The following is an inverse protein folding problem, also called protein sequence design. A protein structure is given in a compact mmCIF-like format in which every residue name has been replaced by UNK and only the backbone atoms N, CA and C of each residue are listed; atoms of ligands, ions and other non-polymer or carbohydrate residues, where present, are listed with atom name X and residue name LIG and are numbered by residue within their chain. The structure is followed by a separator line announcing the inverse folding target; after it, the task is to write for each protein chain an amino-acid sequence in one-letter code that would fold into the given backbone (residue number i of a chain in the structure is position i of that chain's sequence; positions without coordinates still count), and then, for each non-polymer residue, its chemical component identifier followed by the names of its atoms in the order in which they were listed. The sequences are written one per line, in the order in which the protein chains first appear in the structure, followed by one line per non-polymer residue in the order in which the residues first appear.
data_IF_401929671144
#
_entry.id   IF_401929671144
#
_cell.length_a   1.000
_cell.length_b   1.000
_cell.length_c   1.000
_cell.angle_alpha   90.00
_cell.angle_beta   90.00
_cell.angle_gamma   90.00
#
_symmetry.space_group_name_H-M   'P 1'
#
loop_
_entity.id
_entity.type
_entity.pdbx_description
1 polymer ?
#
# COMPACT_ATOMS: atom_id res chain seq x y z
N UNK A 1 -13.87 9.07 -26.18
CA UNK A 1 -13.87 6.98 -26.36
C UNK A 1 -13.00 7.35 -25.57
N UNK A 2 -13.26 6.38 -23.93
CA UNK A 2 -12.09 5.96 -23.53
C UNK A 2 -10.89 5.27 -24.26
N UNK A 3 -9.91 4.96 -24.57
CA UNK A 3 -8.63 4.62 -25.54
C UNK A 3 -8.75 2.40 -24.58
N UNK A 4 -9.11 1.49 -25.46
CA UNK A 4 -8.82 0.42 -24.88
C UNK A 4 -7.68 -0.14 -24.01
N UNK A 5 -6.53 0.51 -24.33
CA UNK A 5 -5.14 0.95 -24.45
C UNK A 5 -4.98 1.42 -22.93
N UNK A 6 -5.89 2.41 -22.32
CA UNK A 6 -6.03 3.33 -21.15
C UNK A 6 -6.60 1.98 -20.08
N UNK A 7 -7.37 1.26 -20.43
CA UNK A 7 -8.33 0.37 -19.35
C UNK A 7 -7.20 -0.70 -19.18
N UNK A 8 -6.73 -1.16 -20.26
CA UNK A 8 -5.67 -2.33 -20.12
C UNK A 8 -4.57 -1.62 -18.95
N UNK A 9 -4.29 -0.53 -19.14
CA UNK A 9 -3.20 -0.26 -18.91
C UNK A 9 -2.91 0.18 -17.18
N UNK A 10 -4.45 0.39 -16.58
CA UNK A 10 -4.65 0.46 -15.24
C UNK A 10 -5.35 -0.90 -14.82
N UNK A 11 -5.66 -1.85 -15.97
CA UNK A 11 -5.92 -3.64 -15.26
C UNK A 11 -4.80 -3.75 -15.05
N UNK A 12 -3.73 -3.97 -15.57
CA UNK A 12 -2.13 -4.22 -15.66
C UNK A 12 -1.78 -4.12 -14.13
N UNK A 13 -1.59 -2.40 -14.43
CA UNK A 13 -1.22 -1.52 -12.92
C UNK A 13 -2.03 -2.42 -11.60
N UNK A 14 -3.06 -2.55 -11.93
CA UNK A 14 -3.41 -2.95 -10.46
C UNK A 14 -3.23 -4.51 -10.31
N UNK A 15 -3.50 -5.08 -11.35
CA UNK A 15 -2.52 -6.57 -11.07
C UNK A 15 -0.91 -6.65 -10.42
N UNK A 16 -0.16 -5.91 -11.03
CA UNK A 16 1.45 -5.64 -10.77
C UNK A 16 1.32 -5.43 -9.57
N UNK A 17 -0.01 -4.64 -8.41
CA UNK A 17 0.21 -4.17 -7.40
C UNK A 17 0.21 -5.51 -6.29
N UNK A 18 -1.18 -6.40 -6.82
CA UNK A 18 -1.27 -7.63 -6.02
C UNK A 18 -0.22 -8.56 -6.00
N UNK A 19 0.28 -8.35 -7.75
CA UNK A 19 1.10 -9.80 -7.60
C UNK A 19 2.39 -9.25 -6.91
N UNK A 20 2.82 -8.19 -6.32
CA UNK A 20 4.08 -8.11 -5.72
C UNK A 20 3.85 -8.46 -4.52
N UNK A 21 2.50 -8.06 -3.54
CA UNK A 21 2.34 -8.77 -2.22
C UNK A 21 2.05 -10.03 -2.20
N UNK A 22 1.69 -10.48 -3.47
CA UNK A 22 1.68 -12.09 -3.14
C UNK A 22 3.31 -12.68 -3.40
N UNK A 23 4.06 -12.05 -4.34
CA UNK A 23 5.51 -12.55 -4.10
C UNK A 23 6.13 -12.07 -2.98
N UNK A 24 5.97 -11.09 -2.50
CA UNK A 24 6.53 -10.53 -1.10
C UNK A 24 6.06 -11.46 0.29
N UNK A 25 5.11 -11.86 0.17
CA UNK A 25 4.27 -13.17 1.06
C UNK A 25 5.64 -14.55 0.75
N UNK A 26 5.05 -14.91 -0.53
CA UNK A 26 6.11 -16.07 -1.28
C UNK A 26 7.23 -16.22 -0.16
N UNK A 27 8.32 -14.67 -0.79
CA UNK A 27 9.36 -14.93 -0.50
C UNK A 27 9.78 -14.57 1.08
N UNK A 28 9.03 -14.74 1.88
CA UNK A 28 9.09 -14.41 3.29
C UNK A 28 9.35 -15.18 4.30
N UNK A 29 8.10 -16.37 3.60
CA UNK A 29 7.59 -17.28 4.59
C UNK A 29 8.43 -18.72 4.64
N UNK A 30 8.84 -19.74 5.17
CA UNK A 30 9.15 -21.02 5.37
C UNK A 30 8.19 -21.59 6.01
N UNK A 31 7.14 -20.55 7.09
CA UNK A 31 6.05 -21.49 7.97
C UNK A 31 4.72 -20.09 7.54
N UNK A 32 3.56 -20.09 6.76
CA UNK A 32 2.40 -19.02 7.17
C UNK A 32 1.12 -20.13 7.78
N UNK A 33 0.81 -19.43 8.34
CA UNK A 33 -0.90 -20.07 8.60
C UNK A 33 -1.67 -19.36 7.36
N UNK A 34 -2.17 -20.00 7.00
CA UNK A 34 -3.21 -19.77 5.60
C UNK A 34 -4.22 -18.38 6.00
N UNK A 35 -4.48 -18.62 7.19
CA UNK A 35 -5.38 -17.71 8.54
C UNK A 35 -4.76 -15.90 8.03
N UNK A 36 -3.08 -15.74 8.21
CA UNK A 36 -2.83 -14.69 8.10
C UNK A 36 -2.81 -14.26 6.69
N UNK A 37 -2.15 -15.11 5.42
CA UNK A 37 -2.17 -14.27 4.17
C UNK A 37 -3.74 -13.97 4.02
N UNK A 38 -4.70 -14.87 4.44
CA UNK A 38 -6.03 -14.58 4.43
C UNK A 38 -6.43 -13.23 4.64
N UNK A 39 -6.33 -12.39 5.62
CA UNK A 39 -6.32 -11.49 6.47
C UNK A 39 -5.63 -10.62 5.19
N UNK A 40 -4.51 -10.71 5.34
CA UNK A 40 -3.49 -9.74 4.79
C UNK A 40 -4.22 -9.02 3.32
N UNK A 41 -3.93 -10.22 2.63
CA UNK A 41 -4.65 -9.72 1.10
C UNK A 41 -6.07 -9.40 1.15
N UNK A 42 -7.16 -9.59 2.20
CA UNK A 42 -8.28 -9.53 1.93
C UNK A 42 -8.54 -7.96 2.31
N UNK A 43 -7.41 -7.43 3.29
CA UNK A 43 -7.30 -5.76 3.81
C UNK A 43 -6.54 -5.28 2.40
N UNK A 44 -5.73 -6.14 2.30
CA UNK A 44 -5.27 -5.44 0.48
C UNK A 44 -5.72 -5.09 -0.33
N UNK A 45 -6.65 -6.14 -0.99
CA UNK A 45 -7.61 -6.03 -1.92
C UNK A 45 -8.77 -4.83 -1.27
N UNK A 46 -8.98 -4.54 -0.01
CA UNK A 46 -10.19 -3.69 0.09
C UNK A 46 -9.74 -2.46 0.33
N UNK A 47 -8.91 -2.12 0.77
CA UNK A 47 -8.33 -1.02 0.41
C UNK A 47 -7.40 -0.86 -1.05
N UNK A 48 -6.98 -1.20 -2.23
CA UNK A 48 -7.21 -1.65 -3.17
C UNK A 48 -8.53 -1.17 -3.99
N UNK A 49 -9.90 -1.68 -3.44
CA UNK A 49 -10.78 -0.84 -4.31
C UNK A 49 -11.26 0.44 -3.55
N UNK A 50 -11.28 0.57 -2.18
CA UNK A 50 -11.13 1.41 -1.56
C UNK A 50 -10.55 3.26 -1.84
N UNK A 51 -9.28 2.90 -2.47
CA UNK A 51 -8.09 3.91 -2.74
C UNK A 51 -9.39 4.73 -4.28
N UNK A 52 -9.36 3.60 -5.22
CA UNK A 52 -9.80 4.41 -6.26
C UNK A 52 -10.94 4.83 -5.98
N UNK A 53 -11.77 4.73 -5.31
CA UNK A 53 -13.32 4.84 -4.78
C UNK A 53 -13.01 6.69 -3.97
N UNK A 54 -12.42 6.38 -3.25
CA UNK A 54 -11.80 7.71 -2.54
C UNK A 54 -11.65 8.70 -3.37
N UNK A 55 -10.56 8.28 -3.92
CA UNK A 55 -9.92 9.18 -5.37
C UNK A 55 -10.55 9.53 -6.07
N UNK A 56 -11.77 8.76 -6.96
CA UNK A 56 -12.63 9.45 -7.85
C UNK A 56 -13.72 10.31 -6.81
N UNK A 57 -14.00 10.34 -5.52
CA UNK A 57 -14.70 10.70 -4.66
C UNK A 57 -14.03 12.52 -4.26
N UNK A 58 -12.99 12.40 -3.61
CA UNK A 58 -11.99 13.67 -3.53
C UNK A 58 -11.67 14.26 -4.74
N UNK A 59 -11.08 13.51 -5.97
CA UNK A 59 -11.05 14.04 -7.05
C UNK A 59 -11.85 14.61 -7.62
N UNK A 60 -13.03 14.56 -7.74
CA UNK A 60 -14.16 15.38 -8.01
C UNK A 60 -14.66 16.89 -7.57
N UNK A 61 -14.55 16.81 -6.49
CA UNK A 61 -14.01 17.94 -5.48
C UNK A 61 -12.97 19.45 -5.66
N UNK A 62 -11.84 18.18 -5.42
CA UNK A 62 -10.30 18.82 -5.67
C UNK A 62 -10.04 19.02 -7.30
N UNK A 63 -11.19 18.49 -8.35
CA UNK A 63 -10.03 18.86 -9.37
C UNK A 63 -10.44 20.31 -10.41
N UNK A 64 -11.19 20.91 -9.64
CA UNK A 64 -11.13 22.67 -10.06
C UNK A 64 -9.88 22.78 -9.74
N UNK A 65 -9.08 22.61 -8.61
CA UNK A 65 -8.37 23.92 -7.87
C UNK A 65 -7.18 23.36 -8.23
N UNK A 66 -6.72 21.65 -8.71
CA UNK A 66 -5.72 20.60 -8.67
C UNK A 66 -4.79 21.05 -9.99
N UNK A 67 -5.32 21.29 -10.87
CA UNK A 67 -5.35 20.67 -12.26
C UNK A 67 -4.04 21.21 -12.92
N UNK A 68 -3.36 21.98 -11.71
CA UNK A 68 -1.97 22.44 -12.38
C UNK A 68 -0.45 22.17 -11.60
N UNK A 69 -1.28 21.58 -10.71
CA UNK A 69 0.01 20.99 -9.08
C UNK A 69 -0.05 19.56 -9.03
N UNK A 70 -1.26 19.29 -9.58
CA UNK A 70 -1.38 17.18 -9.33
C UNK A 70 -0.23 16.59 -9.78
N UNK A 71 0.20 16.97 -10.66
CA UNK A 71 1.67 16.45 -11.60
C UNK A 71 2.98 16.23 -10.59
N UNK A 72 3.01 17.50 -10.06
CA UNK A 72 4.34 17.73 -9.18
C UNK A 72 3.87 17.10 -7.99
N UNK A 73 2.75 17.36 -7.27
CA UNK A 73 2.81 16.74 -6.00
C UNK A 73 3.05 14.84 -6.31
N UNK A 74 1.92 14.51 -6.96
CA UNK A 74 2.52 12.98 -7.18
C UNK A 74 3.62 12.38 -7.42
N UNK A 75 4.33 13.63 -8.40
CA UNK A 75 5.86 12.88 -8.68
C UNK A 75 6.56 13.13 -7.14
N UNK A 76 6.30 13.88 -6.21
CA UNK A 76 7.03 14.36 -4.94
C UNK A 76 7.32 13.30 -3.79
N UNK A 77 5.67 12.70 -3.78
CA UNK A 77 5.34 11.51 -2.70
C UNK A 77 5.65 10.46 -3.70
N UNK A 78 6.16 10.17 -4.64
CA UNK A 78 6.55 8.98 -5.14
C UNK A 78 7.86 8.66 -4.78
N UNK A 79 8.22 10.10 -5.20
CA UNK A 79 9.96 9.83 -5.07
C UNK A 79 10.05 9.72 -3.65
N UNK A 80 9.65 10.40 -2.97
CA UNK A 80 10.01 10.19 -1.09
C UNK A 80 9.70 8.69 -0.72
N UNK A 81 8.74 7.99 -1.36
CA UNK A 81 8.27 6.94 -1.04
C UNK A 81 8.90 6.02 -1.58
N UNK A 82 9.67 6.01 -2.56
CA UNK A 82 10.51 5.10 -3.54
C UNK A 82 11.65 5.14 -2.65
N UNK A 83 12.30 6.35 -2.28
CA UNK A 83 13.44 6.36 -1.60
C UNK A 83 13.37 5.88 -0.16
N UNK A 84 12.56 5.94 0.25
CA UNK A 84 12.52 5.38 1.87
C UNK A 84 12.29 3.99 1.67
N UNK A 85 11.65 3.07 1.22
CA UNK A 85 11.45 2.04 0.31
C UNK A 85 13.31 1.45 0.78
N UNK A 86 13.68 2.02 -0.76
CA UNK A 86 15.37 1.53 -1.12
C UNK A 86 16.16 1.69 0.39
N UNK A 87 16.17 3.14 0.87
CA UNK A 87 16.70 3.22 2.17
C UNK A 87 16.50 2.07 3.54
N UNK A 88 15.06 1.41 3.65
CA UNK A 88 14.73 0.41 4.02
C UNK A 88 15.38 -0.61 4.14
N UNK A 89 15.34 -1.44 2.55
CA UNK A 89 15.97 -2.61 2.12
C UNK A 89 17.26 -1.93 2.44
N UNK A 90 18.20 -1.14 2.53
CA UNK A 90 19.97 -1.44 2.56
C UNK A 90 20.07 -0.86 3.77
N UNK A 91 19.29 -0.74 4.76
CA UNK A 91 19.29 -0.52 5.96
C UNK A 91 19.25 -1.48 7.55
N UNK A 92 18.36 -2.79 5.93
CA UNK A 92 17.79 -4.21 6.98
C UNK A 92 17.13 -3.34 8.55
N UNK A 93 17.07 -2.68 8.60
CA UNK A 93 15.95 -2.23 9.80
C UNK A 93 14.70 -2.54 10.30
N UNK A 94 14.49 -4.00 9.89
CA UNK A 94 13.14 -4.57 10.40
C UNK A 94 12.70 -4.06 11.44
N UNK A 95 11.59 -3.08 10.89
CA UNK A 95 10.68 -2.78 12.47
C UNK A 95 10.03 -3.86 12.54
N UNK A 96 10.73 -4.07 14.17
CA UNK A 96 10.22 -4.73 15.01
C UNK A 96 9.33 -3.75 15.29
N UNK A 97 7.50 -4.81 15.12
CA UNK A 97 6.25 -4.10 15.59
C UNK A 97 6.26 -4.36 16.98
N UNK A 98 7.21 -3.56 17.74
CA UNK A 98 6.88 -3.49 19.10
C UNK A 98 5.45 -3.85 19.45
N UNK A 99 4.93 -5.18 19.74
CA UNK A 99 4.20 -5.81 20.74
C UNK A 99 4.78 -5.31 22.29
N UNK A 100 4.21 -3.79 22.49
CA UNK A 100 4.15 -3.17 24.18
C UNK A 100 3.00 -4.35 24.50
N UNK A 101 3.50 -5.27 25.31
CA UNK A 101 2.61 -6.22 26.39
C UNK A 101 2.73 -4.91 27.45
N UNK A 102 1.13 -5.00 27.36
CA UNK A 102 0.95 -3.98 28.47
C UNK A 102 0.66 -5.08 30.16
N UNK A 103 1.10 -5.56 29.89
CA UNK A 103 0.60 -7.05 31.16
C UNK A 103 2.00 -6.96 32.33
N UNK A 104 2.91 -6.03 32.30
CA UNK A 104 3.89 -5.84 33.42
C UNK A 104 3.16 -4.75 34.31
N UNK A 105 2.74 -4.14 34.22
CA UNK A 105 1.87 -3.51 35.17
C UNK A 105 1.39 -3.14 35.99
N UNK A 106 0.53 -4.55 36.20
CA UNK A 106 -0.70 -4.47 37.03
C UNK A 106 -0.43 -5.81 38.45
N UNK A 107 0.96 -6.16 38.34
CA UNK A 107 1.92 -7.32 39.24
C UNK A 107 2.43 -6.14 40.41
N UNK A 108 2.19 -4.71 40.43
CA UNK A 108 2.57 -4.07 41.47
C UNK A 108 2.24 -3.40 42.62
N UNK A 109 0.65 -3.71 42.91
CA UNK A 109 -0.47 -3.66 43.61
C UNK A 109 -0.35 -4.45 44.85
#
# INVERSE_FOLDING_TARGET
MLDPLALAGISVALAMDAFAVSIGISAFLKNVSVRQVFRLSFHFGFFQAMMPVLGWATGSQLGNLVSDYDHWLAFLILNGLGIKMIYQCLTNKEEKVVNKDISENVSGL
#
